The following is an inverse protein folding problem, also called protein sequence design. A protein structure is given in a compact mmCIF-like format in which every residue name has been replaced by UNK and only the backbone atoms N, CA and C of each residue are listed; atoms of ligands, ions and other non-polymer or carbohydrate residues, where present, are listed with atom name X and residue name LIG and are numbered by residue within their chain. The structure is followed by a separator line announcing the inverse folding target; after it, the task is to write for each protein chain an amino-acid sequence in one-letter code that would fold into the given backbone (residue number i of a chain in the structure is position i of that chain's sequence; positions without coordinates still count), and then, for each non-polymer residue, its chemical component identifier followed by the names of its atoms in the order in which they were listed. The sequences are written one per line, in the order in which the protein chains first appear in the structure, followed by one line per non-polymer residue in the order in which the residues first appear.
data_IF_867699278106
#
_entry.id   IF_867699278106
#
_cell.length_a   1.000
_cell.length_b   1.000
_cell.length_c   1.000
_cell.angle_alpha   90.00
_cell.angle_beta   90.00
_cell.angle_gamma   90.00
#
_symmetry.space_group_name_H-M   'P 1'
#
loop_
_entity.id
_entity.type
_entity.pdbx_description
1 polymer ?
#
# COMPACT_ATOMS: atom_id res chain seq x y z
N UNK A 1 3.59 7.39 -7.96
CA UNK A 1 3.36 6.25 -9.15
C UNK A 1 2.00 5.85 -9.20
N UNK A 2 1.33 5.28 -7.87
CA UNK A 2 -0.27 4.65 -8.01
C UNK A 2 -1.41 5.95 -8.56
N UNK A 3 -0.63 7.40 -7.51
CA UNK A 3 -1.79 7.93 -7.63
C UNK A 3 -2.48 8.52 -8.54
N UNK A 4 -0.87 8.81 -9.83
CA UNK A 4 -1.22 9.21 -10.91
C UNK A 4 -1.93 8.42 -12.47
N UNK A 5 -1.85 7.16 -11.42
CA UNK A 5 -2.64 5.87 -12.85
C UNK A 5 -4.31 5.93 -12.23
N UNK A 6 -4.91 6.36 -11.10
CA UNK A 6 -6.16 6.33 -10.54
C UNK A 6 -7.05 7.82 -10.43
N UNK A 7 -6.32 8.91 -11.22
CA UNK A 7 -6.75 9.70 -11.30
C UNK A 7 -7.90 10.26 -12.15
N UNK A 8 -7.81 9.58 -13.59
CA UNK A 8 -9.21 9.29 -14.11
C UNK A 8 -10.37 8.86 -13.47
N UNK A 9 -10.30 7.96 -12.65
CA UNK A 9 -11.77 7.18 -12.11
C UNK A 9 -11.92 8.05 -10.43
N UNK A 10 -10.49 8.53 -9.96
CA UNK A 10 -10.85 9.97 -8.91
C UNK A 10 -11.78 10.95 -9.24
N UNK A 11 -11.42 11.72 -10.76
CA UNK A 11 -12.00 12.71 -11.06
C UNK A 11 -13.87 12.32 -11.47
N UNK A 12 -13.78 11.13 -11.90
CA UNK A 12 -15.42 10.17 -12.61
C UNK A 12 -15.72 10.58 -11.19
N UNK A 13 -16.04 9.87 -10.03
CA UNK A 13 -16.15 9.64 -8.83
C UNK A 13 -16.48 11.21 -8.05
N UNK A 14 -15.67 12.37 -8.41
CA UNK A 14 -15.93 13.62 -7.67
C UNK A 14 -17.08 14.11 -8.79
N UNK A 15 -16.73 13.72 -10.04
CA UNK A 15 -18.16 14.67 -11.16
C UNK A 15 -18.94 13.94 -10.82
N UNK A 16 -19.51 12.60 -10.64
CA UNK A 16 -20.78 11.58 -10.58
C UNK A 16 -21.41 12.13 -9.10
N UNK A 17 -20.40 12.61 -7.81
CA UNK A 17 -20.71 13.21 -6.94
C UNK A 17 -21.79 14.39 -6.89
N UNK A 18 -20.70 15.63 -7.65
CA UNK A 18 -21.25 16.52 -7.67
C UNK A 18 -22.82 16.82 -8.48
N UNK A 19 -22.48 16.06 -9.49
CA UNK A 19 -23.60 15.85 -10.95
C UNK A 19 -25.19 15.46 -9.87
N UNK A 20 -25.03 14.77 -8.92
CA UNK A 20 -26.13 13.66 -8.52
C UNK A 20 -26.46 15.23 -6.96
N UNK A 21 -26.16 15.88 -6.78
CA UNK A 21 -25.84 16.46 -5.65
C UNK A 21 -25.68 15.71 -4.42
N UNK A 22 -24.22 15.72 -4.14
CA UNK A 22 -23.83 14.66 -3.56
C UNK A 22 -24.31 13.75 -2.68
N UNK A 23 -25.47 12.96 -3.65
CA UNK A 23 -25.29 11.41 -3.64
C UNK A 23 -24.06 10.54 -3.95
N UNK A 24 -23.70 9.87 -3.66
CA UNK A 24 -23.07 8.60 -4.38
C UNK A 24 -23.18 7.84 -5.50
N UNK A 25 -23.10 8.07 -6.62
CA UNK A 25 -23.57 7.39 -7.65
C UNK A 25 -22.98 6.19 -7.86
N UNK A 26 -23.47 5.05 -8.42
CA UNK A 26 -22.89 3.34 -8.46
C UNK A 26 -22.01 3.33 -9.24
N UNK A 27 -21.21 4.45 -10.33
CA UNK A 27 -19.93 4.19 -11.01
C UNK A 27 -18.70 4.38 -10.19
N UNK A 28 -18.83 5.77 -9.48
CA UNK A 28 -17.13 5.71 -8.98
C UNK A 28 -16.86 4.66 -7.68
N UNK A 29 -17.81 4.72 -7.01
CA UNK A 29 -17.51 3.08 -5.96
C UNK A 29 -17.26 1.85 -6.29
N UNK A 30 -18.03 1.91 -7.14
CA UNK A 30 -17.63 0.38 -7.77
C UNK A 30 -16.13 0.12 -9.11
N UNK A 31 -16.31 1.05 -9.01
CA UNK A 31 -15.03 1.21 -10.27
C UNK A 31 -13.60 1.35 -9.27
N UNK A 32 -13.49 1.83 -7.92
CA UNK A 32 -12.55 2.42 -7.04
C UNK A 32 -12.42 0.81 -7.02
N UNK A 33 -13.20 0.16 -6.31
CA UNK A 33 -13.14 -1.49 -5.60
C UNK A 33 -12.94 -1.97 -6.43
N UNK A 34 -13.13 -2.42 -7.87
CA UNK A 34 -12.71 -3.18 -8.58
C UNK A 34 -11.86 -2.89 -9.16
N UNK A 35 -10.88 -1.84 -9.38
CA UNK A 35 -9.45 -1.61 -9.93
C UNK A 35 -8.63 -1.77 -8.79
N UNK A 36 -8.57 -2.04 -7.20
CA UNK A 36 -8.43 -2.05 -6.18
C UNK A 36 -8.55 -4.20 -6.48
N UNK A 37 -9.51 -4.64 -6.59
CA UNK A 37 -9.83 -5.71 -6.22
C UNK A 37 -8.80 -6.59 -7.35
N UNK A 38 -8.83 -5.88 -8.55
CA UNK A 38 -8.01 -6.35 -10.22
C UNK A 38 -6.67 -6.28 -9.89
N UNK A 39 -6.13 -5.38 -8.98
CA UNK A 39 -4.69 -4.77 -8.78
C UNK A 39 -4.07 -6.06 -7.94
N UNK A 40 -4.79 -6.26 -6.76
CA UNK A 40 -4.54 -7.30 -5.77
C UNK A 40 -4.63 -8.80 -5.96
N UNK A 41 -5.83 -8.95 -7.05
CA UNK A 41 -5.74 -10.50 -7.37
C UNK A 41 -4.95 -11.40 -9.07
N UNK A 42 -5.29 -9.61 -9.49
CA UNK A 42 -5.31 -10.07 -10.99
C UNK A 42 -4.04 -10.43 -11.54
N UNK A 43 -3.45 -9.02 -11.27
CA UNK A 43 -1.77 -8.31 -11.37
C UNK A 43 -0.89 -9.10 -10.09
N UNK A 44 -1.07 -8.83 -9.36
CA UNK A 44 -0.08 -10.02 -8.50
C UNK A 44 0.14 -11.28 -8.98
N UNK A 45 -1.20 -12.27 -9.50
CA UNK A 45 -1.19 -13.28 -9.51
C UNK A 45 -0.52 -13.89 -11.44
N UNK A 46 -0.24 -12.50 -11.96
CA UNK A 46 0.59 -12.83 -13.48
C UNK A 46 1.89 -12.55 -13.10
N UNK A 47 1.86 -11.53 -12.19
CA UNK A 47 3.49 -11.15 -11.61
C UNK A 47 4.56 -12.02 -11.23
N UNK A 48 3.29 -13.03 -10.74
CA UNK A 48 4.41 -14.56 -9.93
C UNK A 48 4.24 -15.43 -10.87
N UNK A 49 3.52 -15.38 -11.89
CA UNK A 49 3.33 -16.44 -13.17
C UNK A 49 4.51 -16.38 -13.95
N UNK A 50 4.76 -15.09 -14.42
CA UNK A 50 5.82 -14.99 -15.47
C UNK A 50 7.28 -14.60 -14.86
N UNK A 51 7.49 -14.76 -13.82
CA UNK A 51 8.95 -15.52 -13.12
C UNK A 51 9.34 -16.68 -14.23
N UNK A 52 10.36 -16.32 -15.06
CA UNK A 52 11.10 -17.83 -15.30
C UNK A 52 11.63 -19.12 -14.45
N UNK A 53 11.57 -20.03 -14.92
CA UNK A 53 12.04 -21.40 -14.02
C UNK A 53 13.27 -21.01 -13.34
N UNK A 54 13.93 -21.09 -12.17
CA UNK A 54 15.09 -20.91 -11.56
C UNK A 54 15.33 -19.45 -11.64
N UNK A 55 14.28 -18.91 -11.44
CA UNK A 55 14.78 -16.86 -11.06
C UNK A 55 13.78 -16.91 -10.00
N UNK A 56 14.48 -16.35 -8.78
CA UNK A 56 13.45 -15.86 -7.43
C UNK A 56 13.72 -14.34 -7.22
N UNK A 57 12.42 -13.92 -7.08
CA UNK A 57 12.03 -12.62 -6.67
C UNK A 57 11.45 -12.37 -5.33
N UNK A 58 12.68 -10.98 -4.57
CA UNK A 58 12.63 -10.99 -3.04
C UNK A 58 12.21 -9.65 -3.37
N UNK A 59 11.77 -9.70 -1.96
CA UNK A 59 11.20 -7.84 -1.44
C UNK A 59 11.72 -7.25 -1.11
N UNK A 60 12.28 -6.34 -1.81
CA UNK A 60 13.53 -5.54 -1.24
C UNK A 60 13.39 -4.42 0.18
N UNK A 61 11.78 -3.97 0.03
CA UNK A 61 11.48 -3.24 1.08
C UNK A 61 10.69 -3.66 2.38
N UNK A 62 10.97 -4.76 2.95
CA UNK A 62 10.09 -5.45 4.14
C UNK A 62 9.51 -4.45 5.00
N UNK A 63 10.49 -3.56 5.58
CA UNK A 63 9.46 -2.87 6.09
C UNK A 63 8.62 -1.90 6.03
N UNK A 64 8.93 -1.21 4.69
CA UNK A 64 7.75 -0.06 4.11
C UNK A 64 6.80 -1.16 3.56
N UNK A 65 6.96 -2.48 3.55
CA UNK A 65 5.97 -3.13 2.91
C UNK A 65 5.17 -3.51 3.88
N UNK A 66 5.58 -3.91 5.71
CA UNK A 66 4.70 -4.11 6.55
C UNK A 66 4.19 -2.70 6.63
N UNK A 67 4.58 -1.62 7.27
CA UNK A 67 4.10 -0.29 7.14
C UNK A 67 2.96 -0.48 6.52
N UNK A 68 3.14 -0.48 4.92
CA UNK A 68 1.92 -0.26 4.24
C UNK A 68 0.71 -1.59 4.04
N UNK A 69 0.94 -2.76 4.00
CA UNK A 69 0.08 -3.20 4.56
C UNK A 69 -0.35 -3.15 5.37
N UNK A 70 -0.38 -2.80 7.11
CA UNK A 70 -1.16 -2.62 7.96
C UNK A 70 -2.20 -1.41 7.68
N UNK A 71 -1.45 -0.40 7.38
CA UNK A 71 -2.33 0.92 6.84
C UNK A 71 -3.23 0.77 5.48
N UNK A 72 -2.87 -0.60 4.79
CA UNK A 72 -3.84 -0.95 3.79
C UNK A 72 -5.06 -1.48 4.76
N UNK A 73 -4.75 -3.09 5.97
CA UNK A 73 -5.63 -3.08 6.52
C UNK A 73 -6.70 -2.43 7.37
N UNK A 74 -6.06 -1.33 8.09
CA UNK A 74 -6.90 -0.08 8.50
C UNK A 74 -7.74 0.46 7.45
N UNK A 75 -6.82 1.12 6.57
CA UNK A 75 -7.97 1.90 5.68
C UNK A 75 -9.51 1.03 5.12
N UNK A 76 -9.10 -0.11 5.00
CA UNK A 76 -10.34 -1.11 4.66
C UNK A 76 -11.26 -1.19 6.09
N UNK A 77 -10.24 -1.39 7.15
CA UNK A 77 -11.86 -1.23 8.35
C UNK A 77 -11.77 0.19 9.14
N UNK A 78 -11.21 0.79 8.39
CA UNK A 78 -12.18 2.15 8.45
C UNK A 78 -12.72 2.69 7.27
N UNK A 79 -13.22 2.29 6.29
CA UNK A 79 -14.10 2.47 5.69
C UNK A 79 -15.55 1.40 5.93
N UNK A 80 -15.01 0.86 5.84
CA UNK A 80 -16.06 -0.31 6.84
C UNK A 80 -16.81 0.61 8.22
N UNK A 81 -15.87 1.13 9.54
CA UNK A 81 -16.34 1.82 9.96
C UNK A 81 -17.52 3.00 9.66
N UNK A 82 -16.92 3.71 8.47
CA UNK A 82 -17.37 4.90 8.45
C UNK A 82 -18.78 4.73 7.78
N UNK A 83 -19.07 3.58 7.26
CA UNK A 83 -20.12 3.30 6.27
C UNK A 83 -20.98 2.50 7.44
N UNK A 84 -20.77 1.34 7.96
CA UNK A 84 -21.55 0.68 8.95
C UNK A 84 -21.92 0.66 10.14
N UNK A 85 -20.90 1.55 10.61
CA UNK A 85 -21.05 1.56 12.25
C UNK A 85 -21.53 3.37 12.48
N UNK A 86 -20.28 3.83 12.41
CA UNK A 86 -20.35 5.49 12.60
C UNK A 86 -21.63 6.14 12.09
N UNK A 87 -21.64 6.21 10.71
CA UNK A 87 -22.89 6.88 9.97
C UNK A 87 -23.39 5.90 8.71
N UNK A 88 -24.34 5.01 9.42
CA UNK A 88 -24.87 3.91 8.32
C UNK A 88 -25.37 4.58 7.07
N UNK A 89 -24.76 4.84 6.07
CA UNK A 89 -25.28 4.96 4.48
C UNK A 89 -24.77 6.10 3.94
N UNK A 90 -24.33 7.45 5.00
CA UNK A 90 -24.10 8.86 4.54
C UNK A 90 -22.73 8.86 5.14
N UNK A 91 -21.80 9.75 4.52
CA UNK A 91 -20.31 9.95 4.89
C UNK A 91 -20.53 11.43 5.43
N UNK A 92 -20.00 11.46 6.74
CA UNK A 92 -20.46 13.49 6.88
C UNK A 92 -18.98 13.96 7.01
N UNK A 93 -19.31 15.13 6.54
CA UNK A 93 -17.59 15.63 5.87
C UNK A 93 -16.65 15.73 6.90
N UNK A 94 -16.69 15.36 8.28
CA UNK A 94 -15.29 15.31 9.23
C UNK A 94 -14.87 13.62 9.17
N UNK A 95 -15.56 12.88 8.55
CA UNK A 95 -15.00 11.23 8.30
C UNK A 95 -14.35 11.51 6.80
N UNK A 96 -14.56 12.24 5.93
CA UNK A 96 -14.22 12.50 4.27
C UNK A 96 -12.96 13.18 5.00
N UNK A 97 -12.65 14.12 5.86
CA UNK A 97 -11.52 15.03 6.13
C UNK A 97 -10.93 13.97 6.66
N UNK A 98 -10.98 13.10 7.76
CA UNK A 98 -10.13 12.25 8.65
C UNK A 98 -9.44 11.30 7.44
N UNK A 99 -10.18 11.28 6.47
CA UNK A 99 -9.73 9.68 5.67
C UNK A 99 -9.08 10.55 4.37
N UNK A 100 -8.91 12.00 4.23
CA UNK A 100 -8.04 12.91 3.31
C UNK A 100 -6.39 12.82 3.91
N UNK A 101 -6.65 13.15 5.64
CA UNK A 101 -5.50 13.36 6.58
C UNK A 101 -4.88 12.52 6.69
N UNK A 102 -5.16 10.60 6.51
CA UNK A 102 -5.08 9.31 6.52
C UNK A 102 -4.02 9.38 5.24
N UNK A 103 -3.88 9.45 3.98
CA UNK A 103 -3.20 9.78 3.09
C UNK A 103 -2.03 10.85 3.50
N UNK A 104 -1.89 11.35 3.88
CA UNK A 104 -0.23 12.17 3.73
C UNK A 104 0.16 11.69 5.22
N UNK A 105 -0.56 11.12 6.63
CA UNK A 105 0.27 10.46 7.42
C UNK A 105 0.75 9.56 7.09
N UNK A 106 -0.03 8.59 5.95
CA UNK A 106 0.44 7.21 6.14
C UNK A 106 2.04 7.69 5.05
N UNK A 107 2.10 8.29 4.20
CA UNK A 107 3.22 8.71 3.47
C UNK A 107 4.45 8.89 4.13
N UNK A 108 4.24 10.03 5.11
CA UNK A 108 4.98 10.39 6.05
C UNK A 108 5.77 9.42 6.96
N UNK A 109 4.49 8.02 7.21
CA UNK A 109 5.36 6.86 8.05
C UNK A 109 5.98 5.81 6.89
N UNK A 110 5.39 6.04 5.91
CA UNK A 110 6.34 5.29 4.78
C UNK A 110 7.12 5.49 4.34
N UNK A 111 7.71 7.02 4.30
CA UNK A 111 8.82 7.91 4.19
C UNK A 111 9.61 7.77 5.54
N UNK A 112 9.36 7.78 6.65
CA UNK A 112 10.10 7.59 7.84
C UNK A 112 10.38 6.25 8.17
N UNK A 113 9.56 5.11 7.49
CA UNK A 113 10.41 4.01 7.54
C UNK A 113 11.07 3.63 6.48
N UNK A 114 11.06 4.20 5.60
CA UNK A 114 12.25 4.39 4.42
C UNK A 114 13.56 4.66 4.81
N UNK A 115 13.40 6.24 5.57
CA UNK A 115 14.63 6.95 5.73
C UNK A 115 15.33 6.34 7.06
N UNK A 116 14.54 6.08 7.93
CA UNK A 116 15.70 5.51 9.55
C UNK A 116 16.15 4.37 9.33
N UNK A 117 17.04 4.10 8.43
CA UNK A 117 17.24 2.67 8.25
C UNK A 117 19.36 1.96 7.14
N UNK A 118 19.42 3.52 7.24
CA UNK A 118 20.74 3.23 6.76
C UNK A 118 21.92 3.08 8.23
N UNK A 119 21.07 2.82 9.15
CA UNK A 119 21.78 2.38 10.58
C UNK A 119 21.92 0.49 10.71
N UNK A 120 20.60 0.17 10.20
CA UNK A 120 20.85 -1.21 10.39
C UNK A 120 21.18 -2.35 9.37
N UNK A 121 21.27 -1.42 8.25
CA UNK A 121 22.18 -1.85 6.94
C UNK A 121 23.68 -2.15 7.26
N UNK A 122 24.08 -1.52 8.05
CA UNK A 122 25.13 -1.56 9.09
C UNK A 122 25.77 -2.99 9.98
N UNK A 123 24.18 -2.87 10.64
CA UNK A 123 24.63 -3.90 11.35
C UNK A 123 24.19 -5.77 10.44
N UNK A 124 23.13 -5.83 9.38
CA UNK A 124 23.21 -6.99 8.56
C UNK A 124 24.69 -7.01 7.66
N UNK A 125 25.09 -6.06 7.55
CA UNK A 125 26.39 -5.90 6.57
C UNK A 125 27.75 -6.48 7.62
N UNK A 126 27.62 -6.10 8.99
CA UNK A 126 28.12 -6.68 10.24
C UNK A 126 28.14 -8.45 10.75
N UNK A 127 26.95 -8.83 10.00
CA UNK A 127 26.50 -10.17 10.44
C UNK A 127 27.07 -10.69 9.02
N UNK A 128 26.72 -10.59 8.02
CA UNK A 128 27.54 -11.15 6.92
C UNK A 128 29.29 -10.96 6.74
N UNK A 129 29.72 -9.71 7.37
CA UNK A 129 30.96 -10.07 7.62
C UNK A 129 31.65 -10.71 8.19
N UNK A 130 30.70 -11.07 9.71
CA UNK A 130 31.07 -12.24 10.84
C UNK A 130 31.09 -13.54 10.53
N UNK A 131 30.33 -13.80 9.03
CA UNK A 131 30.19 -15.71 8.43
C UNK A 131 30.92 -15.83 7.49
N UNK A 132 31.36 -15.08 6.74
CA UNK A 132 32.86 -14.49 6.25
C UNK A 132 34.34 -15.24 6.73
N UNK A 133 34.37 -14.55 7.95
CA UNK A 133 35.73 -14.80 8.69
C UNK A 133 36.02 -16.21 9.21
N UNK A 134 34.99 -17.23 8.82
CA UNK A 134 35.39 -18.70 9.05
C UNK A 134 35.93 -19.43 8.20
N UNK A 135 35.91 -19.27 7.03
CA UNK A 135 36.90 -19.81 5.60
C UNK A 135 38.36 -19.41 6.17
N UNK A 136 38.95 -20.23 6.81
CA UNK A 136 40.43 -20.04 6.86
C UNK A 136 41.01 -20.87 5.83
N UNK A 137 41.89 -20.58 5.01
CA UNK A 137 42.34 -20.84 3.78
C UNK A 137 43.68 -22.06 4.45
N UNK A 138 43.85 -22.56 4.08
CA UNK A 138 45.23 -23.18 4.05
C UNK A 138 45.39 -24.55 5.16
N UNK A 139 45.33 -25.89 4.67
CA UNK A 139 47.04 -26.66 4.37
C UNK A 139 46.73 -27.75 3.91
N UNK A 140 47.54 -27.80 2.71
CA UNK A 140 48.14 -29.06 1.86
C UNK A 140 46.97 -29.80 0.82
#
# INVERSE_FOLDING_TARGET
MALGSSAPEILLSVIEVCGHGFNAGDLGPSTIVGSAAFNMFVIIALCVYVVPDGEIRKIKHLRVFFVTAAWSIFAYTWLYLILSVISPGVVEVWEGLLTFFFFPICVVFAWVADRRLLFYKYVYKKYRAGKQRGMIIEHE
#
